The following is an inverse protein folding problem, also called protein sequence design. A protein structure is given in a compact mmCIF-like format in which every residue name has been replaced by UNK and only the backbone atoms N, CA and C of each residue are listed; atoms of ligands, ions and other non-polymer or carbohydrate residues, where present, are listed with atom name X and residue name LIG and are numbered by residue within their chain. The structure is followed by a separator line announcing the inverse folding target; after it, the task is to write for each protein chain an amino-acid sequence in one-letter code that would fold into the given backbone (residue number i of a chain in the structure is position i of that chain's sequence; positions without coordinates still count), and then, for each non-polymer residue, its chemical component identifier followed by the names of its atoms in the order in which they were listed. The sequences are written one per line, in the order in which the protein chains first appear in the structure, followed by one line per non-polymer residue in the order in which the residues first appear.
data_IF_610861491646
#
_entry.id   IF_610861491646
#
_cell.length_a   1.000
_cell.length_b   1.000
_cell.length_c   1.000
_cell.angle_alpha   90.00
_cell.angle_beta   90.00
_cell.angle_gamma   90.00
#
_symmetry.space_group_name_H-M   'P 1'
#
loop_
_entity.id
_entity.type
_entity.pdbx_description
1 polymer ?
#
# COMPACT_ATOMS: atom_id res chain seq x y z
N UNK A 1 -6.69 -14.24 -0.43
CA UNK A 1 -5.53 -13.90 -0.80
C UNK A 1 -5.33 -13.57 -2.32
N UNK A 2 -5.99 -14.29 -3.32
CA UNK A 2 -5.85 -13.91 -4.51
C UNK A 2 -6.47 -12.86 -4.77
N UNK A 3 -7.49 -11.98 -4.44
CA UNK A 3 -7.93 -10.33 -4.16
C UNK A 3 -6.46 -9.73 -3.79
N UNK A 4 -6.23 -10.60 -2.48
CA UNK A 4 -5.09 -9.15 -2.11
C UNK A 4 -3.70 -9.34 -2.74
N UNK A 5 -3.15 -10.31 -3.49
CA UNK A 5 -2.21 -9.82 -4.54
C UNK A 5 -2.38 -9.32 -5.42
N UNK A 6 -4.07 -9.32 -6.01
CA UNK A 6 -4.24 -8.18 -7.25
C UNK A 6 -4.13 -7.20 -6.88
N UNK A 7 -4.90 -6.78 -5.54
CA UNK A 7 -4.84 -5.23 -5.11
C UNK A 7 -3.61 -4.86 -4.63
N UNK A 8 -2.92 -5.27 -3.50
CA UNK A 8 -1.31 -5.10 -3.57
C UNK A 8 -0.48 -4.71 -4.31
N UNK A 9 -0.52 -5.57 -5.50
CA UNK A 9 0.02 -5.18 -6.60
C UNK A 9 -0.22 -4.20 -7.39
N UNK A 10 -1.52 -3.99 -7.45
CA UNK A 10 -1.88 -2.62 -8.54
C UNK A 10 -1.47 -1.75 -7.46
N UNK A 11 -1.75 -1.34 -6.53
CA UNK A 11 -1.24 -0.13 -5.48
C UNK A 11 0.10 0.33 -4.89
N UNK A 12 0.88 -1.10 -5.18
CA UNK A 12 2.65 -0.77 -5.38
C UNK A 12 2.77 -0.33 -6.74
N UNK A 13 2.21 -0.98 -7.58
CA UNK A 13 2.52 -0.34 -9.28
C UNK A 13 2.43 0.53 -9.56
N UNK A 14 1.16 1.20 -9.11
CA UNK A 14 0.72 2.99 -9.29
C UNK A 14 1.64 3.59 -8.34
N UNK A 15 1.98 3.31 -7.52
CA UNK A 15 2.34 4.68 -6.39
C UNK A 15 4.24 4.32 -6.53
N UNK A 16 4.58 2.97 -6.88
CA UNK A 16 6.00 3.33 -7.44
C UNK A 16 5.86 3.89 -8.63
N UNK A 17 5.01 3.56 -9.49
CA UNK A 17 5.09 4.40 -11.33
C UNK A 17 5.17 5.92 -10.93
N UNK A 18 4.17 5.92 -10.43
CA UNK A 18 4.15 7.97 -9.90
C UNK A 18 5.11 8.30 -9.28
N UNK A 19 6.56 8.00 -8.90
CA UNK A 19 7.22 8.32 -8.18
C UNK A 19 8.71 7.97 -8.91
N UNK A 20 8.37 7.05 -9.85
CA UNK A 20 9.38 6.89 -11.19
C UNK A 20 9.15 7.82 -11.94
N UNK A 21 7.81 7.67 -12.95
CA UNK A 21 7.29 8.77 -13.51
C UNK A 21 8.09 10.33 -13.48
N UNK A 22 7.67 10.55 -11.74
CA UNK A 22 8.10 11.86 -11.81
C UNK A 22 9.48 12.50 -11.49
N UNK A 23 10.43 11.17 -11.23
CA UNK A 23 11.85 11.73 -11.22
C UNK A 23 12.18 11.31 -12.81
N UNK A 24 11.69 10.49 -13.86
CA UNK A 24 12.22 11.13 -15.21
C UNK A 24 11.95 12.34 -16.00
N UNK A 25 10.53 12.64 -15.33
CA UNK A 25 10.19 14.25 -15.86
C UNK A 25 11.03 15.40 -15.03
N UNK A 26 12.10 14.95 -14.65
CA UNK A 26 12.52 16.12 -13.55
C UNK A 26 11.72 16.75 -12.63
N UNK A 27 10.99 15.93 -11.78
CA UNK A 27 10.07 16.25 -10.51
C UNK A 27 8.90 17.34 -10.96
N UNK A 28 8.42 17.37 -12.22
CA UNK A 28 7.05 18.31 -12.47
C UNK A 28 5.75 18.00 -11.70
N UNK A 29 5.65 16.46 -11.27
CA UNK A 29 5.02 15.99 -9.81
C UNK A 29 5.39 16.50 -9.11
N UNK A 30 4.14 17.32 -8.06
CA UNK A 30 3.91 17.84 -6.69
C UNK A 30 3.63 16.40 -6.04
N UNK A 31 4.04 16.76 -4.56
CA UNK A 31 3.90 16.03 -3.42
C UNK A 31 2.10 15.54 -3.22
N UNK A 32 1.23 16.40 -3.66
CA UNK A 32 -0.16 16.59 -3.93
C UNK A 32 -0.48 15.50 -5.32
N UNK A 33 0.14 15.37 -5.99
CA UNK A 33 0.08 14.63 -7.12
C UNK A 33 0.49 13.18 -6.98
N UNK A 34 1.60 12.85 -6.49
CA UNK A 34 2.10 11.61 -6.02
C UNK A 34 1.52 10.98 -4.72
N UNK A 35 0.65 11.84 -3.75
CA UNK A 35 -0.24 11.20 -2.81
C UNK A 35 -1.47 10.73 -3.30
N UNK A 36 -2.17 12.29 -4.57
CA UNK A 36 -3.19 11.65 -5.15
C UNK A 36 -3.69 10.71 -5.86
N UNK A 37 -2.57 10.14 -6.69
CA UNK A 37 -2.13 8.48 -7.47
C UNK A 37 -2.03 7.93 -6.54
N UNK A 38 -1.51 7.64 -5.72
CA UNK A 38 -1.38 6.53 -4.73
C UNK A 38 -2.79 6.22 -4.20
N UNK A 39 -3.12 7.33 -3.28
CA UNK A 39 -4.74 7.47 -2.82
C UNK A 39 -5.99 6.65 -3.67
N UNK A 40 -5.62 7.45 -4.88
CA UNK A 40 -6.58 7.20 -5.92
C UNK A 40 -6.69 5.33 -6.39
N UNK A 41 -5.65 5.11 -6.23
CA UNK A 41 -5.22 3.48 -6.68
C UNK A 41 -5.44 2.70 -5.27
N UNK A 42 -5.40 3.47 -4.47
CA UNK A 42 -6.01 2.59 -3.36
C UNK A 42 -7.34 2.66 -2.79
N UNK A 43 -7.93 3.79 -3.34
CA UNK A 43 -9.47 4.07 -3.32
C UNK A 43 -10.19 2.68 -4.70
N UNK A 44 -9.96 2.93 -5.81
CA UNK A 44 -10.50 2.03 -6.50
C UNK A 44 -9.95 0.22 -6.25
N UNK A 45 -9.00 0.08 -6.01
CA UNK A 45 -8.44 -1.19 -5.23
C UNK A 45 -9.28 -1.42 -4.12
N UNK A 46 -10.03 -0.74 -3.14
CA UNK A 46 -10.68 -1.73 -2.06
C UNK A 46 -11.83 -0.58 -2.43
N UNK A 47 -12.52 -0.43 -3.23
CA UNK A 47 -13.79 -0.18 -3.95
C UNK A 47 -14.05 -1.33 -4.95
N UNK A 48 -13.18 -2.01 -5.63
CA UNK A 48 -13.20 -3.20 -6.48
C UNK A 48 -13.05 -4.51 -5.89
N UNK A 49 -12.25 -5.08 -4.68
CA UNK A 49 -11.73 -5.72 -4.20
C UNK A 49 -12.39 -6.10 -2.49
N UNK A 50 -13.01 -5.24 -1.97
CA UNK A 50 -13.59 -5.14 -0.52
C UNK A 50 -14.80 -6.02 -0.41
N UNK A 51 -15.43 -6.42 -1.40
CA UNK A 51 -16.50 -7.84 -1.48
C UNK A 51 -15.43 -8.87 -1.31
N UNK A 52 -14.84 -8.87 -1.58
CA UNK A 52 -13.68 -10.41 -2.17
C UNK A 52 -13.30 -10.74 -1.06
N UNK A 53 -12.18 -9.64 -0.22
CA UNK A 53 -11.47 -9.84 0.80
C UNK A 53 -11.02 -9.12 1.96
N UNK A 54 -12.11 -8.32 2.04
CA UNK A 54 -12.09 -6.82 2.93
C UNK A 54 -11.12 -5.72 2.19
N UNK A 55 -10.51 -6.35 1.39
CA UNK A 55 -9.23 -5.38 0.87
C UNK A 55 -8.52 -4.64 2.02
N UNK A 56 -7.84 -5.26 2.27
CA UNK A 56 -6.58 -5.32 3.54
C UNK A 56 -5.73 -4.95 2.82
N UNK A 57 -5.12 -5.64 1.63
CA UNK A 57 -4.28 -4.84 1.09
C UNK A 57 -2.66 -4.61 1.55
N UNK A 58 -2.22 -4.47 2.85
CA UNK A 58 -1.83 -4.21 3.61
C UNK A 58 -1.01 -4.87 5.01
N UNK A 59 -0.19 -5.29 5.48
CA UNK A 59 0.08 -6.17 6.26
C UNK A 59 -0.50 -5.66 7.86
N UNK A 60 -0.01 -4.24 8.26
CA UNK A 60 -0.70 -3.77 9.06
C UNK A 60 -2.38 -3.68 9.54
N UNK A 61 -2.76 -3.12 8.31
CA UNK A 61 -4.27 -3.39 8.59
C UNK A 61 -4.77 -4.83 8.53
N UNK A 62 -4.45 -5.76 7.92
CA UNK A 62 -4.01 -7.37 7.97
C UNK A 62 -4.00 -7.73 9.68
N UNK A 63 -3.38 -7.40 10.20
CA UNK A 63 -2.75 -7.40 11.80
C UNK A 63 -3.62 -7.01 12.79
N UNK A 64 -4.23 -5.21 12.26
CA UNK A 64 -4.88 -4.77 12.90
C UNK A 64 -6.22 -5.56 13.33
N UNK A 65 -6.79 -5.60 11.92
CA UNK A 65 -8.04 -6.96 11.84
C UNK A 65 -7.97 -7.93 12.63
N UNK A 66 -7.01 -8.44 12.00
CA UNK A 66 -7.04 -9.96 13.35
C UNK A 66 -7.18 -9.28 14.73
N UNK A 67 -5.69 -8.42 15.04
CA UNK A 67 -6.21 -8.16 16.80
C UNK A 67 -7.27 -7.66 17.27
N UNK A 68 -8.39 -7.20 16.54
CA UNK A 68 -9.60 -6.90 16.92
C UNK A 68 -10.53 -7.68 16.55
N UNK A 69 -10.32 -9.31 16.15
CA UNK A 69 -11.13 -10.47 16.06
C UNK A 69 -11.89 -10.14 14.64
N UNK A 70 -11.80 -9.23 13.71
CA UNK A 70 -11.91 -8.77 12.41
C UNK A 70 -11.75 -10.48 11.11
N UNK A 71 -10.30 -10.54 11.63
CA UNK A 71 -10.01 -11.51 10.45
C UNK A 71 -9.45 -12.83 11.42
N UNK A 72 -9.88 -14.27 11.45
CA UNK A 72 -8.86 -15.18 12.21
C UNK A 72 -7.79 -15.00 11.87
N UNK A 73 -6.99 -15.48 12.89
CA UNK A 73 -5.76 -15.54 12.71
C UNK A 73 -4.91 -16.58 11.99
N UNK A 74 -5.29 -17.85 11.45
CA UNK A 74 -5.18 -18.65 10.97
C UNK A 74 -5.33 -18.02 9.39
N UNK A 75 -5.50 -17.21 9.16
CA UNK A 75 -5.63 -16.39 7.65
C UNK A 75 -5.02 -15.29 7.32
N UNK A 76 -4.36 -14.70 8.68
CA UNK A 76 -3.00 -13.85 8.50
C UNK A 76 -1.75 -14.11 7.32
N UNK A 77 -1.14 -15.10 7.68
CA UNK A 77 0.05 -16.11 6.90
C UNK A 77 -0.34 -15.69 5.52
N UNK A 78 -1.66 -16.22 5.17
CA UNK A 78 -1.99 -16.20 3.99
C UNK A 78 -2.19 -14.32 3.01
N UNK A 79 -2.62 -13.98 3.61
CA UNK A 79 -3.00 -12.35 3.79
C UNK A 79 -1.29 -11.65 3.48
N UNK A 80 -0.29 -11.93 4.57
CA UNK A 80 0.81 -11.94 4.29
C UNK A 80 1.71 -11.98 3.03
N UNK A 81 1.06 -13.14 2.85
CA UNK A 81 2.36 -14.11 1.99
C UNK A 81 1.85 -13.04 0.43
N UNK A 82 0.25 -13.26 0.11
CA UNK A 82 -0.41 -12.64 -0.87
C UNK A 82 0.52 -11.16 -1.22
N UNK A 83 -0.01 -10.03 0.00
CA UNK A 83 0.49 -8.65 -0.26
C UNK A 83 1.85 -8.96 -0.50
N UNK A 84 3.29 -9.61 0.22
CA UNK A 84 4.83 -9.54 0.41
C UNK A 84 4.83 -9.64 -0.93
N UNK A 85 4.67 -10.93 -1.85
CA UNK A 85 4.50 -11.44 -3.17
C UNK A 85 4.47 -10.59 -3.71
N UNK A 86 3.35 -9.95 -3.71
CA UNK A 86 2.79 -8.71 -5.08
C UNK A 86 3.30 -7.46 -4.86
N UNK A 87 3.61 -7.41 -3.92
CA UNK A 87 4.79 -5.93 -3.53
C UNK A 87 6.05 -6.48 -4.08
N UNK A 88 7.04 -7.63 -3.86
CA UNK A 88 8.04 -7.96 -5.06
C UNK A 88 7.63 -8.17 -6.26
N UNK A 89 6.65 -8.28 -6.58
CA UNK A 89 6.29 -8.79 -8.48
C UNK A 89 6.14 -7.27 -8.89
N UNK A 90 5.60 -6.22 -8.27
CA UNK A 90 5.50 -4.89 -9.14
C UNK A 90 6.21 -4.50 -9.20
N UNK A 91 7.26 -4.27 -7.86
CA UNK A 91 9.00 -3.42 -8.26
C UNK A 91 9.47 -4.55 -9.13
N UNK A 92 9.52 -6.02 -9.59
CA UNK A 92 10.53 -6.11 -10.41
C UNK A 92 9.75 -5.92 -11.77
N UNK A 93 8.52 -6.13 -11.64
CA UNK A 93 8.10 -5.30 -13.29
C UNK A 93 8.24 -4.20 -13.79
N UNK A 94 7.98 -2.80 -12.30
CA UNK A 94 8.38 -1.81 -12.94
C UNK A 94 9.95 -1.54 -13.07
N UNK A 95 11.13 -2.73 -12.30
CA UNK A 95 12.69 -2.47 -13.22
C UNK A 95 12.91 -3.33 -13.99
N UNK A 96 11.76 -4.25 -14.27
CA UNK A 96 12.03 -3.74 -16.17
C UNK A 96 11.45 -3.40 -17.17
N UNK A 97 10.40 -2.82 -16.98
CA UNK A 97 9.70 -1.85 -17.92
C UNK A 97 10.46 -0.83 -17.58
N UNK A 98 10.75 0.05 -16.87
CA UNK A 98 11.70 1.42 -16.69
C UNK A 98 13.18 1.08 -16.94
N UNK A 99 13.70 0.02 -17.18
CA UNK A 99 15.40 -0.27 -17.59
C UNK A 99 15.85 0.56 -18.82
N UNK A 100 17.08 1.17 -18.96
CA UNK A 100 18.08 0.69 -17.76
C UNK A 100 17.71 2.57 -17.03
N UNK A 101 16.58 2.89 -17.26
CA UNK A 101 16.31 4.52 -15.93
C UNK A 101 16.35 4.17 -14.77
N UNK A 102 15.77 2.85 -14.47
CA UNK A 102 15.57 2.56 -12.58
C UNK A 102 16.37 1.29 -12.36
N UNK A 103 17.67 1.44 -11.79
CA UNK A 103 17.89 0.00 -11.05
C UNK A 103 17.14 -0.65 -9.40
N UNK A 104 16.32 0.22 -8.97
CA UNK A 104 15.70 -0.15 -8.32
C UNK A 104 15.34 1.21 -7.49
N UNK A 105 13.78 1.18 -6.56
CA UNK A 105 13.15 1.98 -6.01
C UNK A 105 13.38 1.76 -4.22
N UNK A 106 13.88 2.50 -3.45
CA UNK A 106 13.66 2.32 -2.57
C UNK A 106 13.53 3.96 -1.23
N UNK A 107 13.02 3.56 -0.58
CA UNK A 107 12.36 4.39 0.36
C UNK A 107 13.75 4.76 1.03
N UNK A 108 14.50 5.94 1.03
CA UNK A 108 15.20 6.09 2.30
C UNK A 108 15.54 7.44 2.97
N UNK A 109 14.51 7.28 4.21
CA UNK A 109 14.62 8.23 5.33
C UNK A 109 15.73 8.95 4.84
N UNK A 110 15.28 10.26 4.81
CA UNK A 110 16.43 11.71 4.54
C UNK A 110 16.35 12.40 5.67
N UNK A 111 16.06 11.68 7.15
CA UNK A 111 15.49 12.19 8.51
C UNK A 111 16.32 11.08 9.29
N UNK A 112 16.30 11.56 10.61
CA UNK A 112 16.74 10.58 11.34
C UNK A 112 15.96 8.97 11.56
N UNK A 113 16.54 8.25 11.84
CA UNK A 113 15.45 6.97 12.62
C UNK A 113 14.71 7.19 13.08
N UNK A 114 15.05 7.44 14.22
CA UNK A 114 13.38 7.31 15.37
C UNK A 114 12.73 8.80 14.74
N UNK A 115 13.00 9.92 14.23
CA UNK A 115 11.93 10.72 13.21
C UNK A 115 11.43 9.72 11.98
N UNK A 116 11.91 9.36 11.18
CA UNK A 116 10.92 8.38 10.03
C UNK A 116 10.02 7.80 10.84
N UNK A 117 10.59 6.86 11.68
CA UNK A 117 10.12 5.89 12.80
C UNK A 117 8.57 6.57 13.41
N UNK A 118 8.88 7.93 14.20
CA UNK A 118 7.39 7.96 14.91
C UNK A 118 6.35 8.83 13.79
N UNK A 119 7.40 9.29 12.05
CA UNK A 119 6.28 9.85 11.18
C UNK A 119 5.28 8.50 10.66
N UNK A 120 6.22 6.96 10.24
CA UNK A 120 5.68 6.03 10.03
C UNK A 120 4.71 5.76 10.75
N UNK A 121 4.71 5.55 12.28
CA UNK A 121 3.52 5.29 13.63
C UNK A 121 2.52 6.26 13.18
N UNK A 122 2.75 7.90 13.33
CA UNK A 122 1.51 8.86 13.27
C UNK A 122 0.86 8.76 12.14
N UNK A 123 1.31 8.44 10.83
CA UNK A 123 0.76 7.97 9.59
C UNK A 123 0.02 6.92 9.56
N UNK A 124 0.65 5.59 9.95
CA UNK A 124 0.28 4.38 10.01
C UNK A 124 -1.29 4.04 11.19
N UNK A 125 -1.32 4.79 12.03
CA UNK A 125 -2.34 5.51 12.95
C UNK A 125 -3.52 5.94 12.40
N UNK A 126 -3.08 7.02 12.02
CA UNK A 126 -4.19 7.95 11.10
C UNK A 126 -5.16 7.01 10.06
N UNK A 127 -4.25 6.17 9.37
CA UNK A 127 -4.85 5.14 8.00
C UNK A 127 -5.71 4.41 8.74
N UNK A 128 -4.89 3.79 10.21
CA UNK A 128 -6.00 2.29 10.57
C UNK A 128 -7.20 3.03 11.56
N UNK A 129 -7.07 4.43 11.98
CA UNK A 129 -7.73 5.11 12.59
C UNK A 129 -9.40 5.35 11.56
N UNK A 130 -8.84 5.80 10.14
CA UNK A 130 -9.80 6.02 9.14
C UNK A 130 -10.40 4.73 8.64
N UNK A 131 -9.74 3.60 8.64
CA UNK A 131 -9.98 2.50 7.96
C UNK A 131 -10.88 1.73 8.84
N UNK A 132 -10.72 1.39 11.00
CA UNK A 132 -11.74 1.30 11.42
C UNK A 132 -13.09 1.46 11.32
N UNK A 133 -12.99 3.17 11.43
CA UNK A 133 -13.99 4.26 11.56
C UNK A 133 -14.90 4.14 10.61
N UNK A 134 -14.45 3.36 9.44
CA UNK A 134 -15.15 3.37 8.00
C UNK A 134 -15.33 1.97 8.03
N UNK A 135 -14.61 1.01 8.44
CA UNK A 135 -15.20 -0.81 8.46
C UNK A 135 -16.22 -1.16 9.34
N UNK A 136 -16.33 -0.47 10.33
CA UNK A 136 -16.82 -1.10 11.55
C UNK A 136 -17.90 -0.21 12.17
N UNK A 137 -18.44 0.88 11.02
CA UNK A 137 -19.43 1.46 11.32
C UNK A 137 -20.81 0.71 11.04
N UNK A 138 -21.77 0.53 11.81
CA UNK A 138 -22.75 -0.63 11.72
C UNK A 138 -23.84 0.67 11.10
N UNK A 139 -23.36 1.88 10.90
CA UNK A 139 -24.69 3.12 11.01
C UNK A 139 -24.40 2.80 8.91
N UNK A 140 -24.00 2.50 8.76
CA UNK A 140 -23.77 2.53 6.80
C UNK A 140 -25.13 1.60 6.56
#
# INVERSE_FOLDING_TARGET
AGAEFVGTFVIIFAAAAASIVNKKYGGVETLIGGAGASGLAVMVMVVATGHISGAHLNPAVTLSFATFGHLPWAQVPAYFGAQVTASISAGFLLKGVYHPFLHGGVTVPSVAYWQAFLLELLISFNLMFVITAVATDNRA
#
